data_IF_798276881294
#
_entry.id   IF_798276881294
#
_cell.length_a   1.000
_cell.length_b   1.000
_cell.length_c   1.000
_cell.angle_alpha   90.00
_cell.angle_beta   90.00
_cell.angle_gamma   90.00
#
_symmetry.space_group_name_H-M   'P 1'
#
loop_
_entity.id
_entity.type
_entity.pdbx_description
1 polymer ?
#
# COMPACT_ATOMS: atom_id res chain seq x y z
N UNK A 1 -14.41 31.77 -92.27
CA UNK A 1 -13.57 31.47 -90.80
C UNK A 1 -14.31 31.34 -89.18
N UNK A 2 -14.11 30.88 -88.89
CA UNK A 2 -15.00 29.50 -87.72
C UNK A 2 -14.24 29.83 -86.63
N UNK A 3 -14.05 30.50 -85.65
CA UNK A 3 -13.11 30.44 -84.14
C UNK A 3 -13.75 28.91 -83.21
N UNK A 4 -13.63 27.88 -83.40
CA UNK A 4 -13.70 27.06 -82.19
C UNK A 4 -12.78 27.64 -80.58
N UNK A 5 -14.11 27.48 -79.82
CA UNK A 5 -13.59 28.17 -78.81
C UNK A 5 -13.38 26.87 -78.28
N UNK A 6 -12.78 26.30 -77.28
CA UNK A 6 -11.80 25.25 -76.51
C UNK A 6 -12.30 25.70 -75.51
N UNK A 7 -13.34 24.62 -74.78
CA UNK A 7 -13.64 24.74 -72.95
C UNK A 7 -13.18 23.87 -72.37
N UNK A 8 -12.27 24.37 -71.53
CA UNK A 8 -10.90 23.62 -70.59
C UNK A 8 -11.79 23.77 -68.97
N UNK A 9 -12.73 22.34 -68.81
CA UNK A 9 -13.35 21.83 -67.30
C UNK A 9 -11.82 21.53 -66.82
N UNK A 10 -11.40 22.29 -65.51
CA UNK A 10 -10.94 22.00 -64.56
C UNK A 10 -11.52 20.75 -63.32
N UNK A 11 -11.13 19.73 -63.46
CA UNK A 11 -11.78 19.16 -62.52
C UNK A 11 -10.72 19.19 -61.52
N UNK A 12 -11.77 19.67 -60.25
CA UNK A 12 -11.00 19.85 -58.65
C UNK A 12 -10.99 18.60 -58.11
N UNK A 13 -10.28 17.75 -57.99
CA UNK A 13 -10.40 16.89 -57.17
C UNK A 13 -9.45 17.17 -55.99
N UNK A 14 -10.66 17.09 -54.63
CA UNK A 14 -10.67 17.76 -53.35
C UNK A 14 -10.36 16.21 -52.57
N UNK A 15 -9.15 16.42 -52.48
CA UNK A 15 -8.64 15.23 -51.60
C UNK A 15 -9.17 15.28 -49.82
N UNK A 16 -10.53 14.91 -49.66
CA UNK A 16 -10.55 14.49 -48.22
C UNK A 16 -9.63 14.06 -47.46
N UNK A 17 -8.66 14.33 -47.16
CA UNK A 17 -7.62 14.05 -46.14
C UNK A 17 -8.66 13.38 -44.81
N UNK A 18 -9.00 12.24 -44.70
CA UNK A 18 -9.20 11.79 -43.41
C UNK A 18 -7.99 11.58 -42.53
N UNK A 19 -7.69 12.75 -41.87
CA UNK A 19 -6.86 12.32 -40.59
C UNK A 19 -7.60 11.78 -39.38
N UNK A 20 -7.00 10.65 -39.60
CA UNK A 20 -6.94 9.43 -37.90
C UNK A 20 -6.53 10.14 -37.54
N UNK A 21 -7.38 10.86 -36.13
CA UNK A 21 -6.87 11.74 -34.87
C UNK A 21 -5.93 9.90 -34.46
N UNK A 22 -4.86 9.09 -34.36
CA UNK A 22 -4.05 8.39 -33.40
C UNK A 22 -4.27 9.26 -32.36
N UNK A 23 -5.33 8.34 -31.79
CA UNK A 23 -4.98 9.07 -29.86
C UNK A 23 -4.25 8.65 -29.58
N UNK A 24 -2.59 9.31 -29.58
CA UNK A 24 -1.90 9.31 -28.51
C UNK A 24 -2.14 8.59 -27.40
N UNK A 25 -2.00 7.47 -26.58
CA UNK A 25 -1.92 6.86 -25.13
C UNK A 25 -1.63 8.13 -24.56
N UNK A 26 -2.75 9.47 -23.81
CA UNK A 26 -2.09 9.96 -22.83
C UNK A 26 -2.38 9.60 -21.85
N UNK A 27 -0.73 9.46 -21.23
CA UNK A 27 -0.91 8.66 -19.79
C UNK A 27 -1.77 9.37 -19.09
N UNK A 28 -2.80 8.68 -18.26
CA UNK A 28 -3.32 9.05 -17.33
C UNK A 28 -2.53 9.69 -16.79
N UNK A 29 -2.87 10.83 -16.12
CA UNK A 29 -1.03 11.52 -15.22
C UNK A 29 -2.62 11.27 -14.03
N UNK A 30 -2.21 10.04 -13.36
CA UNK A 30 -3.04 9.86 -11.68
C UNK A 30 -2.21 11.08 -11.15
N UNK A 31 -3.23 12.18 -10.36
CA UNK A 31 -2.99 13.31 -9.57
C UNK A 31 -2.87 12.70 -8.40
N UNK A 32 -1.87 11.72 -8.21
CA UNK A 32 -1.39 11.58 -6.32
C UNK A 32 -1.60 12.61 -5.58
N UNK A 33 -1.96 13.29 -4.16
CA UNK A 33 -1.97 14.07 -3.11
C UNK A 33 -1.06 13.46 -2.41
N UNK A 34 0.12 14.08 -2.18
CA UNK A 34 1.19 14.01 -0.59
C UNK A 34 0.33 14.79 0.08
N UNK A 35 -0.13 15.79 0.00
CA UNK A 35 -0.95 16.93 1.29
C UNK A 35 -1.63 15.90 1.51
N UNK A 36 -3.09 15.29 0.73
CA UNK A 36 -3.81 14.43 1.35
C UNK A 36 -3.40 13.26 2.03
N UNK A 37 -2.37 12.69 1.54
CA UNK A 37 -1.98 11.62 2.41
C UNK A 37 -1.33 11.64 3.69
N UNK A 38 -0.53 12.64 3.50
CA UNK A 38 0.05 13.49 4.81
C UNK A 38 -1.27 13.87 6.38
N UNK A 39 -2.17 14.09 5.30
CA UNK A 39 -3.34 15.09 6.06
C UNK A 39 -3.95 13.42 7.05
N UNK A 40 -4.09 12.08 5.87
CA UNK A 40 -4.99 11.09 6.54
C UNK A 40 -3.78 10.41 7.79
N UNK A 41 -2.21 10.31 7.60
CA UNK A 41 -1.65 10.34 8.58
C UNK A 41 -1.87 10.50 9.80
N UNK A 42 -2.01 12.18 9.74
CA UNK A 42 -2.48 13.03 10.88
C UNK A 42 -3.09 12.81 11.71
N UNK A 43 -4.51 12.52 10.83
CA UNK A 43 -5.53 12.29 11.73
C UNK A 43 -5.78 10.93 12.51
N UNK A 44 -4.77 9.58 11.66
CA UNK A 44 -4.65 8.52 12.67
C UNK A 44 -3.88 9.32 13.58
N UNK A 45 -2.49 9.55 13.90
CA UNK A 45 -1.66 9.76 14.36
C UNK A 45 -3.10 10.50 16.09
N UNK A 46 -3.95 11.31 15.61
CA UNK A 46 -4.66 12.03 16.38
C UNK A 46 -5.49 11.50 17.46
N UNK A 47 -5.50 10.30 16.72
CA UNK A 47 -6.20 9.31 18.25
C UNK A 47 -5.24 8.87 18.88
N UNK A 48 -3.80 9.28 19.05
CA UNK A 48 -3.22 8.34 19.61
C UNK A 48 -2.17 7.33 19.72
N UNK A 49 -1.65 6.52 20.10
CA UNK A 49 -0.87 5.31 19.55
C UNK A 49 -1.91 3.87 19.91
N UNK A 50 -2.26 3.34 18.56
CA UNK A 50 -3.09 2.39 18.13
C UNK A 50 -2.71 1.27 18.44
N UNK A 51 -2.65 0.88 19.72
CA UNK A 51 -2.29 -0.47 20.35
C UNK A 51 -3.54 -1.28 20.09
N UNK A 52 -3.43 -2.15 19.61
CA UNK A 52 -4.40 -3.43 19.83
C UNK A 52 -5.39 -3.64 21.11
N UNK A 53 -6.47 -3.54 20.71
CA UNK A 53 -7.42 -3.42 22.33
C UNK A 53 -7.32 -2.06 23.08
N UNK A 54 -6.87 -0.82 23.00
CA UNK A 54 -7.17 0.56 23.20
C UNK A 54 -8.38 1.41 22.54
N UNK A 55 -8.52 1.88 23.65
CA UNK A 55 -9.82 2.95 22.90
C UNK A 55 -9.52 3.74 21.39
N UNK A 56 -7.85 4.00 21.54
CA UNK A 56 -7.48 4.84 20.22
C UNK A 56 -7.50 3.92 19.67
N UNK A 57 -7.09 2.49 19.58
CA UNK A 57 -7.26 1.70 18.30
C UNK A 57 -8.57 1.68 17.81
N UNK A 58 -9.49 1.34 18.74
CA UNK A 58 -10.91 1.38 18.59
C UNK A 58 -11.66 2.35 17.43
N UNK A 59 -11.27 3.70 18.24
CA UNK A 59 -12.06 5.15 17.63
C UNK A 59 -10.99 5.00 15.99
N UNK A 60 -9.97 4.81 15.90
CA UNK A 60 -9.08 5.20 14.70
C UNK A 60 -9.60 4.10 13.62
N UNK A 61 -10.27 2.60 14.18
CA UNK A 61 -10.69 1.45 13.16
C UNK A 61 -11.87 1.62 12.70
N UNK A 62 -12.63 2.55 13.34
CA UNK A 62 -14.28 3.18 12.92
C UNK A 62 -14.09 4.35 12.60
N UNK A 63 -12.72 4.87 12.28
CA UNK A 63 -12.41 6.29 11.14
C UNK A 63 -12.17 5.47 9.98
N UNK A 64 -11.27 4.73 10.14
CA UNK A 64 -10.64 3.95 8.72
C UNK A 64 -11.99 3.54 7.77
N UNK A 65 -12.45 2.54 8.67
CA UNK A 65 -14.17 2.36 8.29
C UNK A 65 -14.49 3.11 7.24
N UNK A 66 -15.18 4.26 8.37
CA UNK A 66 -15.70 5.34 7.63
C UNK A 66 -15.10 5.30 6.13
N UNK A 67 -13.69 6.07 6.32
CA UNK A 67 -13.28 6.88 5.06
C UNK A 67 -13.23 6.02 3.69
N UNK A 68 -12.93 4.50 3.94
CA UNK A 68 -12.74 3.70 3.02
C UNK A 68 -14.28 3.78 2.66
N UNK A 69 -15.70 3.82 3.51
CA UNK A 69 -16.69 3.81 2.69
C UNK A 69 -17.21 4.98 2.21
N UNK A 70 -16.60 6.38 2.79
CA UNK A 70 -16.91 7.52 1.85
C UNK A 70 -15.95 7.84 0.29
N UNK A 71 -15.15 6.72 0.35
CA UNK A 71 -14.89 6.69 -1.11
C UNK A 71 -14.90 5.62 -2.28
N UNK A 72 -16.58 5.07 -1.64
CA UNK A 72 -17.27 3.97 -1.87
C UNK A 72 -16.96 2.67 -2.12
N UNK A 73 -15.97 1.96 -1.36
CA UNK A 73 -15.42 0.74 -1.04
C UNK A 73 -16.51 0.37 -0.24
N UNK A 74 -16.87 -1.06 -0.07
CA UNK A 74 -17.87 -1.84 0.31
C UNK A 74 -17.10 -2.53 1.81
N UNK A 75 -17.17 -1.89 2.92
CA UNK A 75 -16.40 -2.38 4.20
C UNK A 75 -16.84 -3.25 4.96
N UNK A 76 -15.94 -4.22 5.95
CA UNK A 76 -16.47 -5.10 6.53
C UNK A 76 -15.00 -5.05 7.21
N UNK A 77 -15.16 -5.36 9.46
CA UNK A 77 -14.40 -5.69 10.02
C UNK A 77 -14.13 -7.18 10.07
N UNK A 78 -13.03 -7.82 9.70
CA UNK A 78 -12.46 -9.16 10.29
C UNK A 78 -12.04 -9.50 11.89
N UNK A 79 -12.64 -10.06 12.78
CA UNK A 79 -12.52 -10.31 13.78
C UNK A 79 -11.95 -11.34 14.38
N UNK A 80 -10.95 -11.82 14.95
CA UNK A 80 -10.21 -12.75 15.33
C UNK A 80 -9.55 -13.06 16.59
N UNK A 81 -8.20 -14.12 16.81
CA UNK A 81 -7.61 -14.09 18.21
C UNK A 81 -6.38 -15.05 16.59
N UNK A 82 -5.50 -14.34 17.52
CA UNK A 82 -4.08 -15.35 17.68
C UNK A 82 -3.09 -15.39 18.99
N UNK A 83 -1.87 -16.43 19.28
CA UNK A 83 -1.45 -16.13 19.94
C UNK A 83 -0.14 -15.53 20.30
N UNK A 84 0.15 -14.66 21.08
CA UNK A 84 1.18 -13.69 20.86
C UNK A 84 2.23 -13.99 21.65
N UNK A 85 3.03 -13.37 21.61
CA UNK A 85 4.59 -13.68 22.01
C UNK A 85 4.81 -14.15 23.30
N UNK A 86 4.07 -13.94 24.47
CA UNK A 86 3.66 -14.36 25.82
C UNK A 86 2.91 -15.54 26.04
N UNK A 87 2.65 -16.52 24.85
CA UNK A 87 1.88 -17.37 25.04
C UNK A 87 0.16 -17.21 25.24
N UNK A 88 -0.43 -15.54 24.87
CA UNK A 88 -1.62 -15.47 25.36
C UNK A 88 -2.44 -15.21 24.04
N UNK A 89 -3.53 -15.09 24.37
CA UNK A 89 -4.63 -15.06 22.90
C UNK A 89 -5.07 -13.47 23.15
N UNK A 90 -4.12 -12.93 21.82
CA UNK A 90 -4.45 -11.68 21.48
C UNK A 90 -5.81 -11.61 20.30
N UNK A 91 -6.43 -10.61 20.20
CA UNK A 91 -7.75 -10.31 20.08
C UNK A 91 -6.97 -9.09 18.72
N UNK A 92 -7.69 -9.39 17.27
CA UNK A 92 -7.24 -8.44 16.41
C UNK A 92 -8.92 -8.41 15.60
N UNK A 93 -8.61 -7.41 14.96
CA UNK A 93 -9.41 -6.58 14.26
C UNK A 93 -9.04 -5.92 12.80
N UNK A 94 -8.77 -6.98 12.06
CA UNK A 94 -8.65 -6.75 10.74
C UNK A 94 -9.22 -5.70 9.63
N UNK A 95 -9.08 -4.68 8.50
CA UNK A 95 -10.43 -4.22 8.15
C UNK A 95 -10.36 -4.90 6.35
N UNK A 96 -11.03 -5.15 6.01
CA UNK A 96 -11.21 -5.84 4.89
C UNK A 96 -12.22 -4.77 3.97
N UNK A 97 -11.68 -4.31 3.02
CA UNK A 97 -12.71 -3.51 2.11
C UNK A 97 -12.46 -3.51 0.82
N UNK A 98 -13.48 -3.58 -0.20
CA UNK A 98 -13.18 -3.60 -2.10
C UNK A 98 -14.07 -2.48 -2.39
N UNK A 99 -13.24 -1.81 -3.52
CA UNK A 99 -13.43 -0.67 -4.59
C UNK A 99 -13.75 -1.57 -5.41
N UNK A 100 -14.46 -1.85 -5.97
CA UNK A 100 -15.10 -1.91 -7.09
C UNK A 100 -14.58 -0.92 -8.51
N UNK A 101 -13.92 -1.59 -9.21
CA UNK A 101 -13.22 -0.73 -10.21
C UNK A 101 -14.14 -0.98 -11.51
N UNK A 102 -13.65 -0.65 -12.70
CA UNK A 102 -14.34 -0.68 -14.51
C UNK A 102 -13.46 -2.06 -15.19
N UNK A 103 -12.73 -2.46 -14.83
CA UNK A 103 -12.03 -3.83 -15.68
C UNK A 103 -12.26 -4.65 -14.51
N UNK A 104 -11.93 -6.26 -14.99
CA UNK A 104 -12.11 -7.03 -14.44
C UNK A 104 -10.71 -7.66 -13.52
N UNK A 105 -9.91 -6.61 -13.82
CA UNK A 105 -8.30 -6.98 -12.81
C UNK A 105 -8.55 -6.57 -10.98
N UNK A 106 -8.28 -7.37 -10.28
CA UNK A 106 -8.13 -6.87 -9.11
C UNK A 106 -6.90 -7.11 -8.57
N UNK A 107 -6.52 -5.78 -7.66
CA UNK A 107 -5.41 -6.15 -6.89
C UNK A 107 -5.65 -6.12 -5.67
N UNK A 108 -4.50 -6.26 -4.83
CA UNK A 108 -4.75 -6.43 -3.43
C UNK A 108 -3.27 -4.97 -2.97
N UNK A 109 -4.35 -4.10 -2.00
CA UNK A 109 -3.33 -3.30 -1.52
C UNK A 109 -3.59 -3.32 -0.08
N UNK A 110 -2.35 -3.60 1.13
CA UNK A 110 -2.27 -3.35 2.15
C UNK A 110 -1.41 -2.37 3.16
N UNK A 111 -1.44 -2.86 4.45
CA UNK A 111 -0.65 -2.08 5.30
C UNK A 111 -1.37 -2.63 6.47
N UNK A 112 -0.34 -2.54 7.43
CA UNK A 112 -0.80 -2.69 8.60
C UNK A 112 -1.57 -1.30 9.50
N UNK A 113 -2.06 -1.25 10.31
CA UNK A 113 -2.81 0.17 11.07
C UNK A 113 -2.96 0.19 12.65
N UNK A 114 -2.53 -1.02 13.34
CA UNK A 114 -1.85 -0.82 14.82
C UNK A 114 -0.51 -0.21 14.57
N UNK A 115 -0.23 0.52 15.95
CA UNK A 115 1.19 0.96 16.19
C UNK A 115 1.89 0.06 17.45
N UNK A 116 3.32 0.14 17.55
CA UNK A 116 4.17 -0.32 18.71
C UNK A 116 3.45 -0.26 20.16
N UNK A 117 2.91 -1.47 20.59
CA UNK A 117 2.33 -0.75 22.19
C UNK A 117 3.93 -0.26 22.85
N UNK A 118 5.74 -0.58 22.55
CA UNK A 118 6.69 -0.14 23.24
C UNK A 118 7.36 0.41 22.24
N UNK A 119 8.18 1.42 23.38
CA UNK A 119 9.31 2.06 22.31
C UNK A 119 10.30 1.31 22.64
N UNK A 120 10.48 0.27 22.36
CA UNK A 120 11.63 -0.72 22.87
C UNK A 120 13.10 -0.60 21.97
N UNK A 121 13.12 0.22 21.31
CA UNK A 121 14.32 0.64 20.48
C UNK A 121 14.85 2.17 21.18
N UNK A 122 14.39 2.76 21.95
CA UNK A 122 14.76 3.53 22.82
C UNK A 122 15.82 3.21 23.80
N UNK A 123 17.30 4.56 24.00
CA UNK A 123 18.04 4.31 24.43
C UNK A 123 17.81 3.96 25.58
N UNK A 124 16.79 4.89 26.45
CA UNK A 124 16.61 4.94 28.08
C UNK A 124 15.75 3.89 27.75
N UNK A 125 16.17 2.80 28.87
CA UNK A 125 15.53 1.67 29.27
C UNK A 125 14.28 1.75 29.88
N UNK A 126 14.01 2.95 30.69
CA UNK A 126 12.57 3.09 31.72
C UNK A 126 11.64 3.88 30.59
N UNK A 127 12.25 4.40 28.94
CA UNK A 127 11.03 5.25 28.31
C UNK A 127 10.70 3.77 26.78
N UNK A 128 11.33 2.73 27.28
CA UNK A 128 10.86 2.27 26.38
C UNK A 128 9.32 1.10 26.13
N UNK A 129 8.57 1.69 27.47
CA UNK A 129 7.20 1.18 27.82
C UNK A 129 6.55 1.97 27.38
N UNK A 130 6.67 2.97 26.94
CA UNK A 130 5.76 3.81 26.19
C UNK A 130 5.46 3.51 25.07
N UNK A 131 3.89 3.50 24.78
CA UNK A 131 3.37 3.46 23.05
C UNK A 131 3.75 4.15 22.01
N UNK A 132 4.34 3.38 20.60
CA UNK A 132 4.44 4.45 19.89
C UNK A 132 3.40 4.79 19.31
N UNK A 133 3.68 6.37 18.46
CA UNK A 133 2.26 6.86 18.00
C UNK A 133 2.26 6.28 16.51
N UNK A 134 3.56 5.72 15.60
CA UNK A 134 3.31 5.02 14.72
C UNK A 134 2.73 5.57 13.22
N UNK A 135 3.47 6.97 13.06
CA UNK A 135 3.27 7.76 12.36
C UNK A 135 3.63 7.36 10.78
N UNK A 136 4.86 6.85 10.63
CA UNK A 136 5.52 6.15 9.64
C UNK A 136 4.95 4.58 9.64
N UNK A 137 5.45 4.30 10.89
CA UNK A 137 5.17 2.02 11.34
C UNK A 137 3.98 2.37 11.23
N UNK A 138 2.92 1.77 10.39
CA UNK A 138 1.60 1.53 10.29
C UNK A 138 0.70 2.79 9.24
N UNK A 139 0.86 3.85 9.95
CA UNK A 139 0.02 5.39 9.72
C UNK A 139 0.27 5.61 7.95
N UNK A 140 1.95 5.82 7.64
CA UNK A 140 1.82 6.19 6.29
C UNK A 140 1.45 5.12 5.07
N UNK A 141 1.71 3.93 5.38
CA UNK A 141 0.88 2.85 4.81
C UNK A 141 -0.68 3.10 4.03
N UNK A 142 -1.60 2.88 5.64
CA UNK A 142 -2.53 3.18 5.17
C UNK A 142 -3.08 4.85 4.99
N UNK A 143 -2.05 5.60 4.93
CA UNK A 143 -2.57 7.14 4.78
C UNK A 143 -2.66 7.15 2.69
N UNK A 144 -1.35 6.55 2.34
CA UNK A 144 -1.48 6.20 1.11
C UNK A 144 -2.50 5.71 0.50
N UNK A 145 -2.27 4.28 0.76
CA UNK A 145 -3.63 3.67 0.37
C UNK A 145 -5.36 4.48 0.14
N UNK A 146 -5.46 5.12 1.38
CA UNK A 146 -6.37 5.99 1.62
C UNK A 146 -6.43 7.15 0.76
N UNK A 147 -5.85 7.96 0.20
CA UNK A 147 -5.39 8.50 -0.90
C UNK A 147 -5.47 7.90 -2.40
N UNK A 148 -5.24 6.46 -2.66
CA UNK A 148 -5.12 6.16 -3.57
C UNK A 148 -6.86 6.14 -4.22
N UNK A 149 -6.99 5.02 -3.04
CA UNK A 149 -8.92 4.98 -3.22
C UNK A 149 -9.52 5.88 -3.39
N UNK A 150 -9.11 7.54 -2.72
CA UNK A 150 -9.94 8.63 -2.96
C UNK A 150 -10.05 8.94 -4.87
N UNK A 151 -8.14 8.44 -5.05
CA UNK A 151 -8.32 8.81 -6.47
C UNK A 151 -9.11 8.16 -7.49
N UNK A 152 -8.55 6.84 -7.60
CA UNK A 152 -9.54 6.19 -7.95
C UNK A 152 -11.17 6.49 -8.11
N UNK A 153 -11.56 6.83 -7.11
CA UNK A 153 -12.96 7.13 -7.04
C UNK A 153 -12.93 8.15 -7.60
N UNK A 154 -12.49 9.12 -7.93
CA UNK A 154 -12.30 10.37 -8.74
C UNK A 154 -12.23 10.22 -10.63
N UNK A 155 -11.68 8.98 -10.82
CA UNK A 155 -10.95 8.43 -11.92
C UNK A 155 -12.06 7.74 -12.65
N UNK A 156 -12.68 6.93 -11.63
CA UNK A 156 -14.37 6.03 -12.13
C UNK A 156 -15.21 7.15 -12.05
N UNK A 157 -15.66 8.23 -11.41
CA UNK A 157 -16.59 9.00 -11.81
C UNK A 157 -16.57 9.69 -13.48
N UNK A 158 -14.91 10.56 -13.66
CA UNK A 158 -14.42 10.21 -15.00
C UNK A 158 -14.72 9.45 -16.30
N UNK A 159 -15.12 8.09 -15.74
CA UNK A 159 -15.47 7.16 -16.75
C UNK A 159 -14.34 6.39 -17.27
N UNK A 160 -13.25 6.75 -16.47
CA UNK A 160 -11.51 6.13 -16.57
C UNK A 160 -11.72 4.49 -16.10
N UNK A 161 -11.11 3.81 -17.33
CA UNK A 161 -10.78 2.21 -16.76
C UNK A 161 -9.85 2.50 -16.05
N UNK A 162 -10.44 1.84 -14.61
CA UNK A 162 -9.68 1.47 -13.43
C UNK A 162 -9.84 0.22 -13.04
N UNK A 163 -8.72 -0.62 -11.91
CA UNK A 163 -8.91 -1.95 -11.54
C UNK A 163 -9.79 -1.70 -10.34
N UNK A 164 -10.46 -3.46 -10.11
CA UNK A 164 -11.09 -3.38 -8.71
C UNK A 164 -9.73 -3.30 -7.55
N UNK A 165 -9.74 -3.17 -6.34
CA UNK A 165 -9.07 -2.80 -5.34
C UNK A 165 -9.63 -3.83 -3.90
N UNK A 166 -8.89 -4.84 -3.60
CA UNK A 166 -9.21 -5.36 -2.23
C UNK A 166 -8.41 -4.78 -1.68
N UNK A 167 -8.69 -4.11 -0.30
CA UNK A 167 -7.86 -3.53 0.57
C UNK A 167 -8.36 -4.21 1.95
N UNK A 168 -6.54 -4.11 2.62
CA UNK A 168 -6.76 -4.60 4.02
C UNK A 168 -5.77 -4.48 4.88
N UNK A 169 -6.38 -3.81 5.62
CA UNK A 169 -5.41 -3.00 6.69
C UNK A 169 -5.85 -4.22 8.07
N UNK A 170 -3.90 -4.77 8.23
CA UNK A 170 -3.83 -5.75 9.15
C UNK A 170 -3.69 -5.13 10.56
N UNK A 171 -4.28 -5.60 11.49
CA UNK A 171 -4.24 -5.54 12.87
C UNK A 171 -3.04 -6.10 13.44
N UNK A 172 -2.38 -5.99 14.40
CA UNK A 172 -1.58 -6.96 15.53
C UNK A 172 -0.55 -7.20 15.02
N UNK A 173 -0.06 -6.55 13.23
CA UNK A 173 1.48 -6.65 12.91
C UNK A 173 2.76 -6.46 13.84
N UNK A 174 2.36 -5.11 14.60
CA UNK A 174 3.43 -4.91 15.59
C UNK A 174 3.38 -5.24 16.95
N UNK A 175 3.09 -6.38 17.04
CA UNK A 175 2.77 -7.06 18.15
C UNK A 175 3.60 -8.32 18.32
N UNK A 176 4.91 -8.08 17.93
CA UNK A 176 5.98 -9.40 17.64
C UNK A 176 6.69 -8.54 19.50
N UNK A 177 7.67 -9.73 19.86
CA UNK A 177 8.61 -10.37 20.83
C UNK A 177 9.22 -8.55 21.27
N UNK A 178 8.77 -8.22 22.10
CA UNK A 178 9.60 -7.04 22.82
C UNK A 178 10.80 -7.39 23.39
N UNK A 179 11.91 -6.06 22.73
CA UNK A 179 13.40 -6.40 23.10
C UNK A 179 13.74 -6.66 25.42
N UNK A 180 13.02 -6.17 25.48
CA UNK A 180 12.96 -6.41 27.13
C UNK A 180 12.29 -8.15 27.59
N UNK A 181 11.47 -8.23 26.91
CA UNK A 181 11.22 -9.67 26.96
C UNK A 181 12.30 -10.51 27.48
N UNK A 182 12.01 -11.33 28.82
CA UNK A 182 12.73 -12.12 29.39
C UNK A 182 12.41 -13.62 29.11
N UNK A 183 10.96 -13.76 28.61
CA UNK A 183 10.12 -15.21 28.56
C UNK A 183 10.78 -16.00 27.76
N UNK A 184 10.14 -17.20 27.58
CA UNK A 184 10.56 -18.41 26.37
C UNK A 184 9.98 -17.41 24.95
N UNK A 185 11.42 -17.28 24.07
CA UNK A 185 10.88 -17.03 23.08
C UNK A 185 9.76 -17.61 21.54
N UNK A 186 9.19 -17.15 21.30
CA UNK A 186 7.82 -18.14 20.22
C UNK A 186 8.17 -17.00 18.84
N UNK A 187 7.92 -18.16 17.80
CA UNK A 187 8.44 -18.18 16.87
C UNK A 187 7.21 -17.51 15.67
N UNK A 188 6.85 -16.82 14.58
CA UNK A 188 5.78 -16.42 14.39
C UNK A 188 4.67 -15.28 15.18
N UNK A 189 5.34 -14.52 15.94
CA UNK A 189 4.62 -13.18 16.63
C UNK A 189 4.42 -12.51 16.28
N UNK A 190 4.86 -11.77 15.17
CA UNK A 190 4.85 -10.62 14.35
C UNK A 190 3.86 -11.30 13.00
N UNK A 191 3.25 -9.64 12.75
CA UNK A 191 2.37 -9.46 11.77
C UNK A 191 1.05 -10.60 12.04
N UNK A 192 0.35 -10.89 13.02
CA UNK A 192 -0.92 -11.77 13.61
C UNK A 192 -1.70 -11.48 12.32
N UNK A 193 -2.46 -10.15 12.17
CA UNK A 193 -3.69 -9.70 11.59
C UNK A 193 -3.57 -10.27 9.78
N UNK A 194 -2.09 -10.57 9.01
CA UNK A 194 -2.26 -11.00 8.08
C UNK A 194 -1.98 -12.54 8.11
N UNK A 195 -1.28 -12.84 9.07
CA UNK A 195 -1.41 -14.34 9.25
C UNK A 195 -3.29 -15.26 9.44
N UNK A 196 -3.68 -14.56 10.25
CA UNK A 196 -5.17 -14.50 10.40
C UNK A 196 -5.71 -14.61 9.05
N UNK A 197 -5.81 -13.53 8.09
CA UNK A 197 -6.67 -13.26 7.04
C UNK A 197 -6.33 -14.18 5.51
N UNK A 198 -4.87 -14.43 6.06
CA UNK A 198 -4.57 -15.15 4.84
C UNK A 198 -4.63 -16.56 5.14
N UNK A 199 -5.11 -17.27 6.31
CA UNK A 199 -5.49 -18.72 6.50
C UNK A 199 -7.36 -18.27 6.33
N UNK A 200 -7.85 -17.35 6.68
CA UNK A 200 -9.25 -17.11 6.00
C UNK A 200 -9.60 -17.11 4.58
N UNK A 201 -8.64 -16.60 4.28
CA UNK A 201 -8.83 -16.05 2.88
C UNK A 201 -8.19 -17.19 1.69
N UNK A 202 -7.79 -18.20 2.29
CA UNK A 202 -7.20 -19.59 1.79
C UNK A 202 -8.62 -20.64 2.27
N UNK A 203 -8.90 -20.80 3.14
CA UNK A 203 -10.03 -21.84 3.32
C UNK A 203 -11.68 -21.44 2.31
N UNK A 204 -11.27 -19.91 2.78
CA UNK A 204 -12.74 -19.50 1.65
C UNK A 204 -12.13 -19.71 0.05
N UNK A 205 -11.30 -19.87 -0.45
CA UNK A 205 -10.96 -20.11 -1.59
C UNK A 205 -11.31 -21.68 -1.96
N UNK A 206 -10.53 -22.60 -1.46
CA UNK A 206 -10.74 -23.85 -0.91
C UNK A 206 -12.64 -24.14 -0.69
N UNK A 207 -13.14 -23.93 -0.09
CA UNK A 207 -14.45 -24.18 0.28
C UNK A 207 -15.32 -23.72 -0.74
N UNK A 208 -14.87 -23.11 -1.66
CA UNK A 208 -15.79 -22.14 -2.73
C UNK A 208 -17.34 -21.25 -2.25
N UNK A 209 -16.74 -21.01 -1.12
CA UNK A 209 -17.82 -20.08 -0.34
C UNK A 209 -17.67 -18.82 -0.63
N UNK A 210 -18.52 -18.32 -1.41
CA UNK A 210 -18.70 -16.61 -1.29
C UNK A 210 -18.11 -16.14 -2.18
N UNK A 211 -17.61 -15.67 -3.39
CA UNK A 211 -17.05 -14.57 -4.12
C UNK A 211 -15.77 -14.47 -3.46
N UNK A 212 -14.34 -15.54 -3.23
CA UNK A 212 -13.16 -14.99 -3.01
C UNK A 212 -12.56 -13.85 -4.03
N UNK A 213 -12.30 -12.77 -3.85
CA UNK A 213 -11.90 -12.01 -4.79
C UNK A 213 -10.28 -12.19 -4.74
N UNK A 214 -10.13 -12.84 -6.34
CA UNK A 214 -9.05 -13.39 -6.61
C UNK A 214 -7.86 -12.51 -7.41
N UNK A 215 -7.52 -11.92 -6.20
CA UNK A 215 -6.56 -10.76 -6.67
C UNK A 215 -4.88 -11.17 -7.05
N UNK A 216 -4.96 -10.61 -8.64
CA UNK A 216 -3.45 -10.94 -9.61
C UNK A 216 -2.54 -10.77 -8.50
N UNK A 217 -2.26 -9.87 -7.84
CA UNK A 217 -1.48 -9.51 -6.71
C UNK A 217 -1.67 -8.61 -5.96
N UNK A 218 -0.59 -8.66 -5.01
CA UNK A 218 -0.29 -7.19 -3.74
C UNK A 218 0.48 -6.26 -3.81
N UNK A 219 0.30 -5.27 -3.09
CA UNK A 219 1.69 -4.47 -2.48
C UNK A 219 1.25 -4.15 -1.33
N UNK A 220 2.23 -4.66 -0.42
CA UNK A 220 2.14 -3.98 0.96
C UNK A 220 2.83 -2.80 1.08
N UNK A 221 2.46 -1.37 1.89
CA UNK A 221 3.07 -0.33 2.16
C UNK A 221 3.27 -0.73 3.77
N UNK A 222 4.96 -0.40 3.89
CA UNK A 222 5.36 -0.47 5.57
C UNK A 222 6.25 1.05 5.61
N UNK A 223 6.16 1.91 6.19
CA UNK A 223 7.24 3.03 6.56
C UNK A 223 7.62 3.17 5.27
N UNK A 224 6.42 4.30 4.70
CA UNK A 224 6.42 5.05 3.43
C UNK A 224 6.64 6.37 3.43
N UNK A 225 6.82 6.73 4.66
CA UNK A 225 6.90 8.28 4.79
C UNK A 225 8.18 8.92 5.33
N UNK A 226 9.29 8.32 5.45
CA UNK A 226 10.02 8.74 5.88
C UNK A 226 11.07 9.95 5.07
N UNK A 227 12.17 10.61 5.73
CA UNK A 227 12.43 11.93 4.85
C UNK A 227 13.73 11.64 3.83
N UNK A 228 14.27 10.28 4.63
CA UNK A 228 15.67 9.79 3.93
C UNK A 228 15.44 8.59 3.00
N UNK A 229 13.59 8.13 2.60
CA UNK A 229 13.54 6.78 2.27
C UNK A 229 14.48 6.14 1.44
N UNK A 230 14.61 4.43 1.27
CA UNK A 230 14.79 4.04 0.09
C UNK A 230 13.84 2.42 0.41
N UNK A 231 13.36 2.80 -0.74
CA UNK A 231 13.12 1.23 -0.95
C UNK A 231 14.22 0.04 -1.98
N UNK A 232 14.35 -0.58 -1.19
CA UNK A 232 15.17 -1.58 -2.30
C UNK A 232 14.47 -2.90 -3.00
N UNK A 233 14.49 -3.92 -3.58
CA UNK A 233 14.04 -4.70 -4.31
C UNK A 233 14.48 -6.40 -3.11
N UNK A 234 12.98 -5.72 -2.18
CA UNK A 234 12.93 -6.52 -0.89
C UNK A 234 13.28 -8.55 -1.44
N UNK A 235 13.60 -9.41 -0.73
CA UNK A 235 13.89 -10.43 -1.33
C UNK A 235 12.68 -11.71 -0.99
N UNK A 236 12.08 -11.62 -0.60
CA UNK A 236 10.45 -12.60 -0.35
C UNK A 236 9.51 -11.54 -1.67
N UNK A 237 9.63 -10.44 -1.92
CA UNK A 237 9.03 -9.55 -2.95
C UNK A 237 9.47 -10.54 -4.43
N UNK A 238 10.78 -10.36 -4.49
CA UNK A 238 11.46 -10.40 -6.01
C UNK A 238 11.41 -12.21 -6.06
N UNK A 239 11.35 -12.87 -4.86
CA UNK A 239 11.03 -14.74 -5.27
C UNK A 239 9.18 -14.99 -5.24
N UNK A 240 8.55 -13.96 -4.92
CA UNK A 240 7.46 -14.60 -5.02
C UNK A 240 6.52 -13.52 -6.51
N UNK A 241 7.02 -12.34 -6.35
CA UNK A 241 6.12 -11.76 -7.02
C UNK A 241 7.35 -10.50 -8.11
N UNK A 242 8.38 -10.59 -8.50
CA UNK A 242 9.58 -10.41 -9.31
C UNK A 242 9.26 -9.46 -10.30
N UNK A 243 8.38 -10.43 -11.22
CA UNK A 243 7.55 -9.44 -12.12
C UNK A 243 7.03 -8.24 -12.01
N UNK A 244 6.36 -8.05 -10.38
CA UNK A 244 5.68 -6.87 -10.26
C UNK A 244 6.68 -5.53 -9.28
N UNK A 245 7.80 -6.72 -8.84
CA UNK A 245 8.58 -5.76 -8.48
C UNK A 245 9.32 -5.03 -9.83
N UNK A 246 9.84 -5.49 -10.74
CA UNK A 246 10.26 -5.15 -12.30
C UNK A 246 9.39 -4.03 -12.71
N UNK A 247 7.69 -4.02 -12.40
CA UNK A 247 7.29 -2.94 -13.22
C UNK A 247 7.40 -2.09 -12.28
N UNK A 248 6.64 -2.05 -10.31
CA UNK A 248 6.79 -1.09 -10.10
C UNK A 248 8.18 0.17 -9.99
N UNK A 249 9.45 -0.51 -9.83
CA UNK A 249 10.64 -0.16 -9.91
C UNK A 249 10.86 0.94 -11.22
N UNK A 250 10.47 0.01 -12.35
CA UNK A 250 10.66 0.77 -13.89
C UNK A 250 9.64 2.05 -13.57
N UNK A 251 8.44 1.53 -13.27
CA UNK A 251 7.49 3.06 -12.88
C UNK A 251 7.97 4.22 -12.24
N UNK A 252 8.64 3.92 -11.15
CA UNK A 252 9.17 4.95 -10.60
C UNK A 252 10.17 5.62 -11.13
N UNK A 253 11.67 4.19 -11.53
CA UNK A 253 12.60 5.40 -12.67
C UNK A 253 12.08 6.29 -13.76
N UNK A 254 11.00 5.76 -14.53
CA UNK A 254 9.79 6.53 -15.48
C UNK A 254 9.66 7.86 -14.79
N UNK A 255 9.12 8.18 -13.44
CA UNK A 255 8.46 8.99 -12.88
C UNK A 255 9.74 10.05 -12.22
N UNK A 256 11.30 9.65 -12.24
CA UNK A 256 12.06 10.58 -11.88
C UNK A 256 12.25 10.29 -10.46
N UNK A 257 11.84 8.76 -9.68
CA UNK A 257 11.54 8.76 -8.76
C UNK A 257 13.05 7.47 -8.19
N UNK A 258 13.84 7.33 -9.00
CA UNK A 258 14.87 6.30 -8.95
C UNK A 258 16.00 6.40 -7.46
N UNK A 259 15.65 8.06 -6.59
CA UNK A 259 16.34 8.04 -5.01
C UNK A 259 15.63 7.49 -4.26
N UNK A 260 14.61 6.95 -4.50
CA UNK A 260 13.54 6.25 -3.52
C UNK A 260 13.72 4.71 -3.78
N UNK A 261 13.37 4.24 -4.82
CA UNK A 261 13.16 3.17 -5.68
C UNK A 261 14.60 2.57 -6.14
N UNK A 262 15.19 2.13 -5.30
CA UNK A 262 16.89 2.01 -5.22
C UNK A 262 16.59 0.60 -6.29
N UNK A 263 17.81 0.88 -7.59
CA UNK A 263 18.05 -1.02 -7.79
C UNK A 263 19.21 -1.46 -7.24
N UNK A 264 18.75 -1.74 -5.72
CA UNK A 264 19.48 -3.01 -4.70
C UNK A 264 18.35 -3.88 -4.26
N UNK A 265 18.91 -4.86 -4.08
CA UNK A 265 18.22 -5.52 -3.25
C UNK A 265 18.53 -5.97 -1.81
N UNK A 266 17.43 -6.59 -1.00
CA UNK A 266 18.04 -6.86 0.22
C UNK A 266 18.87 -8.25 0.34
N UNK A 267 19.88 -8.07 1.39
CA UNK A 267 20.61 -9.27 1.47
C UNK A 267 19.78 -10.14 2.45
N UNK A 268 18.98 -10.34 3.54
CA UNK A 268 18.62 -10.86 4.31
C UNK A 268 16.93 -10.36 3.70
N UNK A 269 16.00 -11.92 4.03
CA UNK A 269 14.56 -11.29 3.92
C UNK A 269 13.68 -10.37 4.83
N UNK A 270 13.10 -9.80 4.57
CA UNK A 270 12.65 -9.16 6.35
C UNK A 270 10.98 -9.96 6.15
N UNK A 271 10.90 -10.68 7.09
CA UNK A 271 9.13 -11.19 7.28
C UNK A 271 8.27 -9.93 7.98
N UNK A 272 7.73 -9.90 7.03
CA UNK A 272 6.35 -8.83 7.09
C UNK A 272 5.38 -9.20 6.65
N UNK A 273 3.88 -8.79 6.80
CA UNK A 273 2.67 -9.30 6.29
C UNK A 273 2.84 -9.85 4.74
N UNK A 274 3.28 -8.96 3.84
CA UNK A 274 3.59 -9.50 2.53
C UNK A 274 3.79 -10.84 1.86
N UNK A 275 5.09 -11.48 3.34
CA UNK A 275 5.28 -12.79 2.97
C UNK A 275 4.31 -13.90 3.44
N UNK A 276 3.34 -13.69 4.54
CA UNK A 276 2.34 -14.45 4.93
C UNK A 276 0.94 -14.30 4.04
N UNK A 277 1.31 -13.13 2.95
CA UNK A 277 0.23 -13.01 2.16
C UNK A 277 0.97 -13.71 0.85
N UNK A 278 1.73 -13.97 0.52
CA UNK A 278 2.24 -14.21 -0.44
C UNK A 278 2.58 -16.11 -0.11
N UNK A 279 2.72 -16.95 0.75
CA UNK A 279 2.83 -17.91 1.65
C UNK A 279 1.24 -19.09 1.68
N UNK A 280 0.47 -18.53 2.49
CA UNK A 280 -0.47 -18.76 3.16
C UNK A 280 -2.03 -18.07 1.87
N UNK A 281 -1.69 -17.27 1.60
CA UNK A 281 -2.69 -16.90 0.94
C UNK A 281 -2.94 -16.83 -0.79
N UNK A 282 -1.24 -17.05 -1.18
CA UNK A 282 -0.79 -17.55 -2.39
C UNK A 282 -0.85 -16.13 -3.58
N UNK A 283 -1.28 -14.87 -3.04
CA UNK A 283 -1.13 -14.09 -3.67
C UNK A 283 0.66 -13.40 -3.81
N UNK A 284 0.97 -13.38 -4.62
CA UNK A 284 2.35 -12.82 -5.26
C UNK A 284 2.20 -11.77 -4.96
N UNK A 285 2.70 -10.75 -3.73
CA UNK A 285 2.93 -9.96 -2.88
C UNK A 285 4.49 -8.66 -3.06
N UNK A 286 3.92 -7.51 -3.12
CA UNK A 286 5.39 -6.76 -3.37
C UNK A 286 5.50 -5.97 -2.06
N UNK A 287 6.32 -6.08 -1.40
CA UNK A 287 6.42 -4.97 -0.73
C UNK A 287 7.47 -3.80 -0.80
N UNK A 288 6.69 -2.82 -0.56
CA UNK A 288 7.54 -1.08 -0.23
C UNK A 288 7.83 -1.22 1.00
N UNK A 289 8.65 -0.84 1.17
CA UNK A 289 9.00 -0.92 2.72
C UNK A 289 10.71 -0.34 2.76
N UNK A 290 10.92 0.87 3.37
CA UNK A 290 11.86 2.11 3.97
C UNK A 290 12.93 0.87 4.33
N UNK A 291 13.97 0.13 3.92
CA UNK A 291 15.66 -0.07 4.22
C UNK A 291 16.56 0.63 4.80
N UNK A 292 17.29 0.32 5.19
CA UNK A 292 18.51 1.06 5.85
C UNK A 292 19.86 -0.06 6.30
N UNK A 293 20.29 -0.67 5.76
CA UNK A 293 21.33 -1.62 5.28
C UNK A 293 22.66 -1.31 6.44
N UNK A 294 22.51 0.04 6.87
CA UNK A 294 23.89 0.78 7.45
C UNK A 294 23.56 0.92 9.19
N UNK A 295 22.19 0.58 9.30
CA UNK A 295 21.69 0.55 11.10
C UNK A 295 21.47 -0.77 11.48
N UNK A 296 21.70 -0.61 12.53
CA UNK A 296 21.98 -1.85 13.33
C UNK A 296 20.32 -2.63 13.21
N UNK A 297 18.95 -1.90 13.38
CA UNK A 297 18.26 -3.24 12.79
C UNK A 297 17.89 -3.07 11.22
N UNK A 298 18.35 -2.00 10.59
CA UNK A 298 18.26 -2.12 9.06
C UNK A 298 16.70 -1.20 8.69
N UNK A 299 16.36 -0.59 9.63
CA UNK A 299 15.36 0.80 9.93
C UNK A 299 15.73 2.26 10.16
N UNK A 300 14.81 3.02 9.92
CA UNK A 300 15.57 4.09 10.29
C UNK A 300 15.73 4.64 11.89
N UNK A 301 16.29 5.42 12.05
CA UNK A 301 17.24 5.51 13.73
C UNK A 301 15.80 5.99 15.18
N UNK A 302 14.75 6.23 14.42
CA UNK A 302 13.83 6.82 15.05
C UNK A 302 12.39 5.11 15.25
N UNK A 303 13.16 4.27 14.42
CA UNK A 303 11.86 3.06 14.28
C UNK A 303 11.84 2.42 15.47
N UNK A 304 10.83 2.32 16.23
CA UNK A 304 10.49 1.57 17.46
C UNK A 304 10.24 2.64 18.53
N UNK A 305 11.00 3.81 17.98
CA UNK A 305 11.02 5.03 19.07
C UNK A 305 9.82 6.14 19.34
N UNK A 306 9.73 6.55 20.49
CA UNK A 306 8.51 7.94 20.53
C UNK A 306 9.28 8.63 19.10
N UNK A 307 9.51 8.89 18.81
CA UNK A 307 10.13 9.54 17.51
C UNK A 307 9.61 9.67 16.15
N UNK A 308 8.84 8.54 16.16
CA UNK A 308 8.00 7.86 14.82
C UNK A 308 7.01 8.70 15.18
N UNK A 309 6.70 9.66 14.63
CA UNK A 309 5.44 10.86 14.69
C UNK A 309 5.32 12.17 13.75
N UNK A 310 4.68 12.71 13.28
CA UNK A 310 4.52 13.84 12.40
C UNK A 310 5.84 14.59 11.53
N UNK A 311 6.80 14.65 12.92
CA UNK A 311 7.60 15.79 12.30
C UNK A 311 8.46 14.62 11.59
N UNK A 312 8.79 13.38 11.50
CA UNK A 312 9.41 12.48 10.65
C UNK A 312 8.74 11.60 9.59
N UNK A 313 7.69 12.72 8.77
CA UNK A 313 6.68 12.47 7.63
C UNK A 313 6.85 13.19 6.70
N UNK A 314 8.02 12.97 5.77
CA UNK A 314 7.45 13.56 4.67
C UNK A 314 7.01 13.62 2.82
N UNK A 315 6.59 14.30 2.73
CA UNK A 315 5.52 14.65 1.91
C UNK A 315 5.99 14.21 0.56
N UNK A 316 7.23 14.42 0.00
CA UNK A 316 7.83 14.18 -1.14
C UNK A 316 7.91 12.51 -1.28
N UNK A 317 8.03 11.82 -0.12
CA UNK A 317 8.57 10.36 -0.17
C UNK A 317 7.38 10.03 -0.40
N UNK A 318 6.04 10.46 0.61
CA UNK A 318 4.92 9.77 -0.13
C UNK A 318 4.44 9.95 -1.39
N UNK A 319 4.79 11.29 -2.15
CA UNK A 319 4.68 11.34 -3.26
C UNK A 319 5.22 10.32 -3.97
N UNK A 320 6.43 10.22 -3.95
CA UNK A 320 6.74 9.34 -5.00
C UNK A 320 6.59 7.71 -4.97
N UNK A 321 6.01 7.33 -3.61
CA UNK A 321 5.49 6.11 -3.36
C UNK A 321 4.01 5.71 -4.15
N UNK A 322 2.90 6.91 -3.75
CA UNK A 322 1.76 6.76 -4.20
C UNK A 322 1.42 7.37 -5.63
N UNK A 323 2.47 7.88 -6.16
CA UNK A 323 2.12 8.36 -7.65
C UNK A 323 2.96 7.23 -8.59
N UNK A 324 3.90 6.76 -7.96
CA UNK A 324 4.52 5.16 -8.29
C UNK A 324 3.40 4.05 -8.87
N UNK A 325 2.47 3.81 -7.13
CA UNK A 325 1.76 2.59 -7.50
C UNK A 325 0.52 3.17 -7.90
N UNK A 326 0.14 4.40 -7.67
CA UNK A 326 -1.28 4.68 -8.73
C UNK A 326 -1.18 4.81 -10.14
N UNK A 327 0.38 5.26 -10.58
CA UNK A 327 0.26 5.11 -12.34
C UNK A 327 0.81 3.60 -12.41
N UNK A 328 1.42 3.09 -11.80
CA UNK A 328 1.54 1.44 -12.21
C UNK A 328 0.04 0.83 -12.79
N UNK A 329 -0.90 0.83 -11.24
CA UNK A 329 -2.58 0.35 -11.40
C UNK A 329 -3.46 0.48 -12.21
N UNK A 330 -2.80 1.91 -12.65
CA UNK A 330 -3.45 2.13 -13.92
C UNK A 330 -3.31 1.95 -15.10
N UNK A 331 -2.04 2.09 -15.32
CA UNK A 331 -1.34 1.64 -16.41
C UNK A 331 -2.09 0.22 -17.69
N UNK A 332 -2.28 0.64 -18.73
CA UNK A 332 -3.06 -0.54 -19.28
C UNK A 332 -1.87 -1.50 -19.94
#
# INVERSE_FOLDING_TARGET
>A
MIYRQLLYIALSLVLFSCQTKTKTSTDVRCAFSADSAYTYIAQQVAFGARVPGSDEHAACGDWLVRKLAQFGAQVHNQYGTMTNYAGESQALRNIVAYFEGTTPNTILLCAHWDSRPWSDEEEHYDDRFTPVLGANDGASGVGVILEIIRQLSILKAQGEAIPSIQIVFFDCEDMGTPNHYTGTQREHTWCLGSQYWAKEYKQSTVNCQLSTVNCQYGILFDMVGDPSATFPREYFSQQYAGSYVEQLWRTASRLGYSRYFVNQSTYYPITDDHYYVSTIAGIPCVDIIDYKPNTETGFAEWWHTRQDNMQNINKQTLQAVGETVLTTICSK
#
